data_IF_894039977469
#
_entry.id   IF_894039977469
#
_cell.length_a   1.000
_cell.length_b   1.000
_cell.length_c   1.000
_cell.angle_alpha   90.00
_cell.angle_beta   90.00
_cell.angle_gamma   90.00
#
_symmetry.space_group_name_H-M   'P 1'
#
loop_
_entity.id
_entity.type
_entity.pdbx_description
1 polymer ?
#
# COMPACT_ATOMS: atom_id res chain seq x y z
N UNK A 1 32.32 -9.15 22.17
CA UNK A 1 31.20 -9.26 22.73
C UNK A 1 30.67 -8.21 22.37
N UNK A 2 29.95 -7.46 21.83
CA UNK A 2 28.80 -6.04 21.82
C UNK A 2 27.47 -6.93 21.91
N UNK A 3 27.23 -6.69 22.94
CA UNK A 3 25.55 -6.70 23.32
C UNK A 3 24.78 -6.08 22.63
N UNK A 4 24.05 -6.85 21.08
CA UNK A 4 23.29 -6.23 20.46
C UNK A 4 21.66 -6.24 21.64
N UNK A 5 21.83 -5.29 21.98
CA UNK A 5 20.64 -4.85 22.71
C UNK A 5 19.56 -4.69 21.63
N UNK A 6 18.83 -5.89 20.78
CA UNK A 6 17.43 -5.96 20.08
C UNK A 6 16.26 -5.29 20.49
N UNK A 7 16.28 -3.94 20.23
CA UNK A 7 15.54 -3.26 20.96
C UNK A 7 14.28 -3.99 20.01
N UNK A 8 13.10 -3.95 21.14
CA UNK A 8 12.24 -4.49 20.82
C UNK A 8 10.96 -3.54 19.79
N UNK A 9 10.26 -4.16 19.15
CA UNK A 9 9.55 -3.33 18.65
C UNK A 9 8.18 -2.96 19.87
N UNK A 10 8.26 -1.59 20.14
CA UNK A 10 7.17 -1.16 21.08
C UNK A 10 6.05 -0.48 20.61
N UNK A 11 4.99 -0.50 21.84
CA UNK A 11 3.73 -0.07 21.25
C UNK A 11 4.02 1.44 20.78
N UNK A 12 4.78 2.41 21.51
CA UNK A 12 5.19 3.84 20.85
C UNK A 12 5.88 3.53 19.70
N UNK A 13 6.32 3.10 19.36
CA UNK A 13 7.30 2.56 17.72
C UNK A 13 5.93 2.09 16.77
N UNK A 14 5.04 1.30 16.90
CA UNK A 14 3.97 1.22 15.91
C UNK A 14 3.04 2.14 15.88
N UNK A 15 2.48 2.87 17.11
CA UNK A 15 1.80 4.27 17.09
C UNK A 15 2.45 5.28 16.07
N UNK A 16 4.23 5.40 16.16
CA UNK A 16 4.35 6.72 15.45
C UNK A 16 4.93 5.71 13.78
N UNK A 17 5.06 4.83 13.94
CA UNK A 17 4.70 3.94 12.02
C UNK A 17 3.91 4.17 11.88
N UNK A 18 2.81 4.00 12.05
CA UNK A 18 1.79 3.45 11.97
C UNK A 18 0.95 4.93 11.83
N UNK A 19 0.94 6.15 11.91
CA UNK A 19 0.98 7.59 11.75
C UNK A 19 1.54 7.76 10.80
N UNK A 20 2.97 7.75 10.59
CA UNK A 20 3.77 8.02 9.38
C UNK A 20 3.66 7.47 8.05
N UNK A 21 2.79 6.08 8.16
CA UNK A 21 2.56 5.14 7.01
C UNK A 21 1.10 5.80 6.42
N UNK A 22 0.23 5.99 7.14
CA UNK A 22 -0.60 7.26 7.33
C UNK A 22 -0.71 8.49 6.22
N UNK A 23 -0.13 9.20 7.22
CA UNK A 23 0.60 10.59 6.40
C UNK A 23 0.99 10.22 5.28
N UNK A 24 2.05 9.45 4.89
CA UNK A 24 2.98 9.44 3.93
C UNK A 24 1.84 8.34 2.66
N UNK A 25 0.99 7.83 2.97
CA UNK A 25 0.13 7.28 1.95
C UNK A 25 -0.65 8.54 1.26
N UNK A 26 -1.53 8.80 2.82
CA UNK A 26 -2.70 10.54 2.05
C UNK A 26 -1.94 11.45 1.02
N UNK A 27 -0.60 11.67 1.51
CA UNK A 27 0.15 12.79 0.84
C UNK A 27 0.46 12.37 -0.56
N UNK A 28 1.09 10.92 -0.86
CA UNK A 28 1.12 10.63 -1.86
C UNK A 28 0.09 10.12 -2.84
N UNK A 29 -1.09 9.89 -2.70
CA UNK A 29 -2.60 9.38 -3.53
C UNK A 29 -2.70 11.02 -3.64
N UNK A 30 -3.15 12.09 -2.53
CA UNK A 30 -3.26 13.14 -3.15
C UNK A 30 -2.51 14.24 -4.31
N UNK A 31 -1.74 13.99 -4.38
CA UNK A 31 -0.53 14.42 -4.81
C UNK A 31 -0.89 14.04 -6.58
N UNK A 32 -0.76 12.58 -6.67
CA UNK A 32 -1.39 11.65 -7.63
C UNK A 32 -2.38 12.12 -8.36
N UNK A 33 -3.61 12.19 -7.56
CA UNK A 33 -5.11 12.32 -7.89
C UNK A 33 -4.91 14.09 -7.89
N UNK A 34 -4.21 14.84 -7.75
CA UNK A 34 -4.12 16.32 -7.99
C UNK A 34 -2.99 16.49 -9.58
N UNK A 35 -2.20 15.44 -9.65
CA UNK A 35 -1.66 15.84 -11.26
C UNK A 35 -2.71 15.29 -11.89
N UNK A 36 -3.33 14.00 -11.57
CA UNK A 36 -4.33 13.40 -12.49
C UNK A 36 -5.68 14.60 -13.06
N UNK A 37 -6.16 15.64 -12.07
CA UNK A 37 -6.94 16.81 -12.21
C UNK A 37 -6.61 17.63 -12.88
N UNK A 38 -5.23 17.98 -13.18
CA UNK A 38 -4.94 19.21 -13.75
C UNK A 38 -5.06 18.71 -15.26
N UNK A 39 -5.71 17.87 -15.74
CA UNK A 39 -5.73 17.65 -17.12
C UNK A 39 -4.80 17.43 -18.48
N UNK A 40 -3.79 17.54 -18.10
CA UNK A 40 -2.00 17.67 -18.51
C UNK A 40 -1.38 16.92 -19.17
N UNK A 41 -1.78 15.69 -18.64
CA UNK A 41 -1.25 14.13 -19.10
C UNK A 41 -2.77 13.63 -19.10
N UNK A 42 -2.12 12.43 -20.15
CA UNK A 42 -3.18 10.97 -20.60
C UNK A 42 -2.62 10.16 -20.54
N UNK A 43 -3.08 8.81 -20.88
CA UNK A 43 -2.97 7.25 -21.01
C UNK A 43 -1.73 7.15 -20.09
N UNK A 44 -1.02 6.40 -20.87
CA UNK A 44 0.14 5.48 -20.59
C UNK A 44 1.43 6.50 -19.82
N UNK A 45 1.17 8.22 -20.27
CA UNK A 45 2.09 8.94 -19.83
C UNK A 45 1.64 10.08 -18.98
N UNK A 46 0.60 9.91 -18.33
CA UNK A 46 -0.23 10.18 -17.04
C UNK A 46 -0.11 8.75 -15.88
N UNK A 47 -0.09 7.45 -16.35
CA UNK A 47 0.16 6.95 -15.63
C UNK A 47 1.76 6.64 -14.96
N UNK A 48 2.46 6.61 -15.92
CA UNK A 48 4.13 6.73 -15.93
C UNK A 48 4.58 8.42 -14.91
N UNK A 49 3.53 9.42 -14.79
CA UNK A 49 4.17 10.60 -14.23
C UNK A 49 3.54 10.41 -13.05
N UNK A 50 2.48 9.81 -12.96
CA UNK A 50 1.94 9.63 -11.31
C UNK A 50 2.34 8.56 -10.83
N UNK A 51 2.84 7.27 -11.13
CA UNK A 51 4.19 5.94 -10.57
C UNK A 51 5.21 6.76 -10.30
N UNK A 52 5.73 7.53 -10.92
CA UNK A 52 7.35 8.46 -10.63
C UNK A 52 7.12 9.16 -9.18
N UNK A 53 6.38 10.26 -9.19
CA UNK A 53 5.94 11.19 -8.53
C UNK A 53 5.49 10.84 -7.12
N UNK A 54 4.65 9.41 -6.91
CA UNK A 54 4.16 8.95 -6.03
C UNK A 54 5.23 7.93 -5.22
N UNK A 55 6.29 7.78 -6.03
CA UNK A 55 7.22 6.53 -5.47
C UNK A 55 8.47 7.58 -5.28
N UNK A 56 9.25 8.62 -5.85
CA UNK A 56 10.22 9.55 -5.78
C UNK A 56 9.44 10.28 -3.98
N UNK A 57 8.36 10.57 -4.30
CA UNK A 57 8.17 10.94 -3.27
C UNK A 57 8.07 9.83 -1.63
N UNK A 58 7.50 9.07 -1.52
CA UNK A 58 7.36 8.00 -0.59
C UNK A 58 8.56 7.72 -0.28
N UNK A 59 9.56 6.86 -1.63
CA UNK A 59 11.17 6.85 -1.03
C UNK A 59 11.76 7.90 -0.55
N UNK A 60 11.62 9.74 -0.65
CA UNK A 60 12.43 10.44 0.04
C UNK A 60 12.27 10.47 1.51
N UNK A 61 10.91 10.30 1.29
CA UNK A 61 10.55 10.77 3.01
C UNK A 61 10.92 9.57 3.92
N UNK A 62 10.59 8.59 3.70
CA UNK A 62 10.73 7.28 4.21
C UNK A 62 12.07 6.97 4.41
N UNK A 63 13.07 7.53 3.33
CA UNK A 63 14.69 7.20 3.77
C UNK A 63 15.36 8.40 4.59
N UNK A 64 14.74 9.75 4.74
CA UNK A 64 14.81 10.54 5.26
C UNK A 64 14.17 10.38 6.67
N UNK A 65 13.47 10.05 6.84
CA UNK A 65 12.91 9.62 8.28
C UNK A 65 13.67 8.29 8.99
N UNK A 66 14.00 7.31 8.19
CA UNK A 66 14.62 5.97 8.83
C UNK A 66 15.44 5.97 7.84
N UNK A 67 16.76 5.99 7.82
CA UNK A 67 17.84 5.87 6.90
C UNK A 67 18.22 4.48 6.67
N UNK A 68 17.93 3.96 7.94
CA UNK A 68 18.89 2.62 7.89
C UNK A 68 17.52 1.37 8.08
N UNK A 69 16.15 1.50 7.73
CA UNK A 69 15.30 0.42 6.64
C UNK A 69 15.74 0.69 5.65
N UNK A 70 15.16 -0.91 5.05
CA UNK A 70 15.40 -1.19 3.97
C UNK A 70 13.64 -1.05 3.12
N UNK A 71 14.01 -0.63 1.62
CA UNK A 71 12.35 -0.04 1.14
C UNK A 71 12.99 -0.95 -0.24
N UNK A 72 11.13 -1.55 -0.40
CA UNK A 72 10.67 -2.23 -1.70
C UNK A 72 9.52 -1.48 -2.09
N UNK A 73 10.31 -1.17 -3.31
CA UNK A 73 8.68 -0.30 -4.06
C UNK A 73 8.56 -1.38 -5.29
N UNK A 74 7.77 -1.38 -6.07
CA UNK A 74 7.41 -2.42 -6.79
C UNK A 74 8.17 -1.08 -8.29
N UNK A 75 8.43 -0.26 -7.95
CA UNK A 75 9.01 0.93 -9.33
C UNK A 75 10.46 1.02 -9.21
N UNK A 76 10.94 0.27 -7.96
CA UNK A 76 12.71 0.37 -8.58
C UNK A 76 13.08 -0.99 -8.10
N UNK A 77 14.43 -1.20 -9.20
CA UNK A 77 15.26 -2.29 -8.85
C UNK A 77 15.14 -2.85 -7.69
N UNK A 78 15.07 -4.33 -7.29
CA UNK A 78 14.83 -4.79 -5.32
C UNK A 78 16.30 -4.92 -5.23
N UNK A 79 17.04 -3.98 -4.46
CA UNK A 79 18.60 -4.98 -3.70
C UNK A 79 18.25 -5.63 -2.72
N UNK A 80 18.92 -6.60 -2.14
CA UNK A 80 19.23 -7.79 -1.39
C UNK A 80 19.52 -6.93 -0.34
N UNK A 81 20.13 -5.71 -0.52
CA UNK A 81 20.50 -5.30 1.01
C UNK A 81 19.26 -5.20 1.95
N UNK A 82 17.89 -4.86 1.72
CA UNK A 82 16.71 -4.77 2.57
C UNK A 82 17.14 -6.10 3.40
N UNK A 83 16.86 -7.34 2.65
CA UNK A 83 16.95 -8.74 3.36
C UNK A 83 17.80 -8.95 4.87
N UNK A 84 18.59 -8.33 4.70
CA UNK A 84 19.75 -8.01 5.98
C UNK A 84 18.89 -6.80 7.13
N UNK A 85 17.99 -6.18 6.88
CA UNK A 85 17.06 -5.23 7.28
C UNK A 85 16.19 -5.79 8.57
N UNK A 86 16.13 -5.41 9.50
CA UNK A 86 15.09 -5.98 10.62
C UNK A 86 13.60 -5.51 10.26
N UNK A 87 13.73 -3.85 9.63
CA UNK A 87 12.51 -3.13 8.94
C UNK A 87 12.83 -3.12 7.71
N UNK A 88 11.76 -3.13 6.94
CA UNK A 88 11.76 -2.44 5.74
C UNK A 88 10.17 -2.30 5.57
N UNK A 89 10.56 -1.17 4.54
CA UNK A 89 8.67 -0.46 4.21
C UNK A 89 8.31 -1.05 3.02
N UNK A 90 7.35 -1.15 2.52
CA UNK A 90 6.90 -2.20 1.22
C UNK A 90 5.99 -1.14 0.74
N UNK A 91 6.39 -0.31 -0.17
CA UNK A 91 5.35 0.45 -1.18
C UNK A 91 4.99 -0.09 -2.84
N UNK A 92 3.90 0.12 -2.95
CA UNK A 92 2.64 0.14 -4.37
C UNK A 92 2.57 1.55 -4.37
N UNK A 93 2.97 2.62 -4.97
CA UNK A 93 3.11 3.85 -5.01
C UNK A 93 1.64 4.08 -5.98
N UNK A 94 1.31 3.63 -7.00
CA UNK A 94 -0.14 3.26 -7.39
C UNK A 94 -0.39 2.18 -8.12
N UNK A 95 -1.15 1.34 -7.27
CA UNK A 95 -1.47 0.30 -7.24
C UNK A 95 -2.88 0.33 -8.31
N UNK A 96 -3.02 -0.47 -9.76
CA UNK A 96 -4.23 0.37 -10.55
C UNK A 96 -3.71 1.39 -11.43
N UNK A 97 -2.68 1.12 -12.17
CA UNK A 97 -2.24 2.33 -12.95
C UNK A 97 -3.19 2.30 -14.01
N UNK A 98 -3.55 1.09 -15.14
CA UNK A 98 -4.36 1.33 -15.51
C UNK A 98 -5.83 2.26 -15.20
N UNK A 99 -6.20 1.63 -14.12
CA UNK A 99 -7.67 1.96 -13.78
C UNK A 99 -6.82 3.76 -13.77
N UNK A 100 -6.20 4.27 -12.99
CA UNK A 100 -6.18 5.82 -13.06
C UNK A 100 -5.51 6.37 -13.89
N UNK A 101 -5.01 5.90 -15.54
CA UNK A 101 -4.75 6.09 -16.85
C UNK A 101 -6.24 6.40 -17.28
N UNK A 102 -7.16 5.47 -16.89
CA UNK A 102 -8.40 5.58 -17.75
C UNK A 102 -9.49 6.46 -16.54
N UNK A 103 -8.84 7.08 -16.06
CA UNK A 103 -9.46 8.55 -15.20
C UNK A 103 -10.42 7.63 -14.24
N UNK A 104 -10.86 6.42 -13.86
CA UNK A 104 -11.33 5.75 -12.98
C UNK A 104 -11.28 6.05 -11.79
N UNK A 105 -12.00 5.14 -10.43
CA UNK A 105 -11.90 5.76 -9.10
C UNK A 105 -11.26 4.32 -8.31
N UNK A 106 -10.96 3.57 -9.12
CA UNK A 106 -10.77 2.26 -8.49
C UNK A 106 -8.53 1.93 -8.97
N UNK A 107 -8.12 2.55 -8.10
CA UNK A 107 -6.63 2.71 -8.08
C UNK A 107 -5.96 3.37 -6.52
N UNK A 108 -5.31 3.29 -5.99
CA UNK A 108 -4.90 3.38 -4.65
C UNK A 108 -3.55 3.37 -4.60
N UNK A 109 -2.70 3.78 -3.22
CA UNK A 109 -1.35 3.92 -2.84
C UNK A 109 -1.40 2.79 -1.43
N UNK A 110 -0.17 2.16 -1.72
CA UNK A 110 -0.23 1.01 -0.78
C UNK A 110 1.13 1.20 -0.38
N UNK A 111 1.47 1.13 1.06
CA UNK A 111 2.45 1.35 2.34
C UNK A 111 2.42 0.19 3.40
N UNK A 112 2.98 -0.64 3.36
CA UNK A 112 3.44 -1.63 4.44
C UNK A 112 4.92 -1.39 5.58
N UNK A 113 4.86 -1.81 6.54
CA UNK A 113 5.98 -1.88 6.84
C UNK A 113 6.61 -2.70 7.45
N UNK A 114 7.36 -4.05 7.19
CA UNK A 114 7.64 -5.08 7.87
C UNK A 114 8.75 -5.34 9.17
N UNK A 115 8.78 -6.36 9.61
CA UNK A 115 9.61 -6.13 11.06
C UNK A 115 9.65 -7.42 11.34
N UNK A 116 10.96 -7.78 11.12
CA UNK A 116 11.85 -9.17 11.25
C UNK A 116 11.00 -10.19 10.30
N UNK A 117 11.09 -9.33 9.40
CA UNK A 117 10.15 -10.86 8.03
C UNK A 117 8.80 -10.84 8.30
N UNK A 118 8.17 -10.13 9.49
CA UNK A 118 6.38 -10.38 9.32
C UNK A 118 6.07 -9.20 8.94
N UNK A 119 4.67 -8.70 8.86
CA UNK A 119 4.08 -8.00 8.46
C UNK A 119 3.92 -7.21 9.84
N UNK A 120 3.57 -5.90 10.12
CA UNK A 120 4.20 -4.68 11.15
C UNK A 120 2.84 -4.38 11.14
N UNK A 121 2.45 -3.78 10.02
CA UNK A 121 1.62 -2.11 9.67
C UNK A 121 1.13 -2.27 8.16
N UNK A 122 -0.29 -1.87 8.05
CA UNK A 122 -0.11 -2.12 6.26
C UNK A 122 -1.34 -0.67 5.92
N UNK A 123 -1.28 0.00 5.41
CA UNK A 123 -2.19 0.97 4.61
C UNK A 123 -2.91 0.92 3.66
N UNK A 124 -3.73 1.55 3.06
CA UNK A 124 -4.50 1.25 1.86
C UNK A 124 -5.21 2.62 1.71
N UNK A 125 -4.36 3.32 0.64
CA UNK A 125 -5.25 4.76 0.61
C UNK A 125 -5.61 5.08 -1.01
N UNK A 126 -6.99 4.84 -0.68
CA UNK A 126 -7.49 5.07 -2.27
C UNK A 126 -8.11 6.84 -2.33
N UNK A 127 -7.60 7.74 -2.91
CA UNK A 127 -7.90 8.93 -2.97
C UNK A 127 -9.04 9.41 -3.91
N UNK A 128 -9.76 9.05 -4.54
CA UNK A 128 -11.02 9.10 -5.29
C UNK A 128 -12.28 8.83 -4.40
N UNK A 129 -11.91 8.00 -3.31
CA UNK A 129 -13.17 7.78 -2.62
C UNK A 129 -12.45 8.14 -1.28
N UNK A 130 -11.97 8.68 -0.95
CA UNK A 130 -10.97 9.64 0.31
C UNK A 130 -11.95 8.33 1.83
N UNK A 131 -10.95 7.23 1.17
CA UNK A 131 -10.61 6.01 1.93
C UNK A 131 -9.69 5.74 2.53
N UNK A 132 -9.51 5.37 3.58
CA UNK A 132 -8.18 4.82 3.88
C UNK A 132 -8.15 3.59 4.87
N UNK A 133 -8.08 2.89 4.25
CA UNK A 133 -7.85 1.42 5.79
C UNK A 133 -5.96 1.20 5.99
N UNK A 134 -6.55 0.79 7.31
CA UNK A 134 -5.27 0.09 8.01
C UNK A 134 -4.85 -0.69 8.89
N UNK A 135 -4.11 -1.28 8.96
CA UNK A 135 -3.83 -2.68 10.51
C UNK A 135 -2.80 -2.68 10.47
N UNK A 136 -2.50 -3.25 12.11
CA UNK A 136 -1.53 -3.24 12.71
C UNK A 136 -1.73 -5.08 12.81
N UNK A 137 -0.46 -5.52 12.48
CA UNK A 137 -0.90 -7.39 12.56
C UNK A 137 0.48 -8.14 13.11
N UNK A 138 0.69 -7.28 14.29
CA UNK A 138 1.74 -7.80 15.38
C UNK A 138 1.01 -8.93 16.36
N UNK A 139 1.54 -9.94 16.75
CA UNK A 139 1.00 -10.71 17.77
C UNK A 139 0.64 -9.94 18.93
N UNK A 140 -0.55 -9.98 19.50
CA UNK A 140 -1.18 -9.52 20.53
C UNK A 140 -1.47 -8.50 20.53
N UNK A 141 -1.54 -7.80 19.71
CA UNK A 141 -1.62 -5.91 19.20
C UNK A 141 -2.40 -5.74 18.02
N UNK A 142 -2.61 -6.81 17.53
CA UNK A 142 -3.79 -6.87 16.15
C UNK A 142 -4.79 -5.71 16.40
N UNK A 143 -4.79 -4.83 15.26
CA UNK A 143 -5.92 -3.91 14.95
C UNK A 143 -6.22 -3.39 13.78
N UNK A 144 -6.97 -2.89 13.59
CA UNK A 144 -7.52 -2.19 12.26
C UNK A 144 -8.71 -0.96 12.39
N UNK A 145 -8.26 -0.30 11.30
CA UNK A 145 -9.65 0.99 11.06
C UNK A 145 -9.74 1.41 10.03
N UNK A 146 -10.64 2.31 9.74
CA UNK A 146 -10.86 3.22 8.55
C UNK A 146 -11.32 4.24 8.69
N UNK A 147 -10.50 5.80 8.05
CA UNK A 147 -10.63 6.85 7.73
C UNK A 147 -11.14 7.18 6.43
N UNK A 148 -11.51 8.92 6.78
CA UNK A 148 -11.94 9.51 5.68
C UNK A 148 -13.59 9.21 4.93
N UNK A 149 -14.23 9.98 4.86
CA UNK A 149 -15.55 9.85 3.83
C UNK A 149 -16.21 8.60 3.07
N UNK A 150 -15.42 7.82 2.40
CA UNK A 150 -15.36 6.57 1.65
C UNK A 150 -15.97 5.48 2.60
N UNK A 151 -16.87 4.61 1.65
CA UNK A 151 -17.29 3.19 2.49
C UNK A 151 -17.05 2.18 2.07
N UNK A 152 -16.60 1.27 3.40
CA UNK A 152 -16.61 -0.34 2.50
C UNK A 152 -17.20 -0.96 2.65
N UNK A 153 -18.08 -1.60 1.16
CA UNK A 153 -19.26 -2.21 0.82
C UNK A 153 -19.21 -3.45 2.13
N UNK A 154 -20.51 -3.40 2.56
CA UNK A 154 -20.35 -4.64 3.26
C UNK A 154 -20.12 -6.30 2.73
N UNK A 155 -19.75 -6.90 3.41
CA UNK A 155 -19.61 -8.40 2.83
C UNK A 155 -20.75 -9.08 3.46
N UNK A 156 -21.75 -9.11 2.29
CA UNK A 156 -22.78 -9.63 2.13
C UNK A 156 -22.82 -10.61 3.09
N UNK A 157 -23.43 -11.13 4.03
CA UNK A 157 -23.60 -12.50 4.87
C UNK A 157 -23.60 -13.57 4.11
N UNK A 158 -23.82 -13.83 2.98
CA UNK A 158 -24.08 -14.85 2.31
C UNK A 158 -22.82 -15.62 1.31
N UNK A 159 -21.88 -14.97 2.22
CA UNK A 159 -20.40 -15.22 1.55
C UNK A 159 -20.19 -17.16 2.26
N UNK A 160 -21.36 -17.66 3.44
CA UNK A 160 -20.59 -18.79 3.92
C UNK A 160 -21.04 -19.85 2.98
N UNK A 161 -22.37 -19.78 1.83
CA UNK A 161 -22.36 -21.02 0.94
C UNK A 161 -21.73 -21.38 0.01
N UNK A 162 -20.81 -20.01 -0.73
CA UNK A 162 -20.22 -20.71 -2.14
C UNK A 162 -19.07 -19.60 -1.77
N UNK A 163 -17.61 -20.38 -1.96
CA UNK A 163 -16.26 -19.51 -1.85
C UNK A 163 -16.58 -18.55 -2.91
N UNK A 164 -16.25 -16.86 -3.11
CA UNK A 164 -15.72 -15.83 -3.93
C UNK A 164 -14.04 -15.30 -4.04
N UNK A 165 -13.94 -15.38 -4.60
CA UNK A 165 -12.30 -15.47 -5.17
C UNK A 165 -12.55 -13.29 -6.15
N UNK A 166 -11.67 -12.81 -5.72
CA UNK A 166 -11.44 -11.83 -6.38
C UNK A 166 -10.53 -11.82 -7.17
N UNK A 167 -10.37 -10.98 -8.55
CA UNK A 167 -9.70 -11.71 -10.05
C UNK A 167 -9.49 -10.17 -10.33
N UNK A 168 -8.56 -10.04 -11.37
CA UNK A 168 -8.28 -9.09 -11.70
C UNK A 168 -9.08 -8.68 -13.10
N UNK A 169 -10.02 -7.40 -13.27
CA UNK A 169 -10.53 -7.05 -14.47
C UNK A 169 -9.65 -6.91 -16.07
N UNK A 170 -8.56 -6.95 -15.49
CA UNK A 170 -7.69 -5.88 -16.84
C UNK A 170 -7.05 -7.40 -17.27
N UNK A 171 -6.89 -8.67 -16.29
CA UNK A 171 -5.72 -9.77 -16.62
C UNK A 171 -6.77 -10.99 -16.01
N UNK A 172 -7.89 -10.88 -15.99
CA UNK A 172 -7.79 -12.01 -15.67
C UNK A 172 -7.91 -13.75 -16.59
N UNK A 173 -6.59 -14.47 -16.06
CA UNK A 173 -6.57 -15.85 -16.62
C UNK A 173 -7.40 -16.66 -17.25
N UNK A 174 -7.67 -17.32 -18.51
CA UNK A 174 -9.03 -18.15 -18.99
C UNK A 174 -9.35 -19.17 -17.96
N UNK A 175 -8.53 -20.03 -17.16
CA UNK A 175 -8.66 -21.11 -16.54
C UNK A 175 -9.67 -20.39 -15.53
N UNK A 176 -9.51 -18.92 -15.14
CA UNK A 176 -10.75 -18.72 -13.47
C UNK A 176 -12.34 -18.94 -14.20
N UNK A 177 -12.91 -18.91 -15.28
CA UNK A 177 -13.98 -19.08 -16.27
C UNK A 177 -14.36 -20.73 -15.88
N UNK A 178 -13.25 -21.79 -16.16
CA UNK A 178 -13.40 -22.53 -15.89
C UNK A 178 -13.46 -23.11 -14.52
N UNK A 179 -12.84 -22.57 -13.69
CA UNK A 179 -12.79 -22.98 -12.66
C UNK A 179 -13.83 -22.12 -11.82
N UNK A 180 -14.39 -21.12 -11.99
CA UNK A 180 -15.73 -20.64 -11.41
C UNK A 180 -17.12 -21.14 -12.05
N UNK A 181 -17.02 -22.40 -12.66
CA UNK A 181 -18.07 -23.22 -13.55
C UNK A 181 -18.42 -24.32 -12.64
N UNK A 182 -16.97 -24.99 -12.04
CA UNK A 182 -16.60 -26.31 -11.31
C UNK A 182 -17.69 -26.53 -10.21
#
# INVERSE_FOLDING_TARGET
MTSDTSHEFTDQDIEHDLAFAIEIARVAGDRVLGLRDTGRWKGDMLADIGDQAADGYLQGVIQGRYPNDGILSEETVDTVERLSKRRTWIIDPLDGTVEFSELRDDWGVHVALSFDNKCAIGVVYLPTQDLLIWGVALEGRERAGIEGTGTLADPKSDMMEKPRGAVSRSHTPPWIEAFAKA
#
